data_IF_962022494974
#
_entry.id   IF_962022494974
#
_cell.length_a   1.000
_cell.length_b   1.000
_cell.length_c   1.000
_cell.angle_alpha   90.00
_cell.angle_beta   90.00
_cell.angle_gamma   90.00
#
_symmetry.space_group_name_H-M   'P 1'
#
loop_
_entity.id
_entity.type
_entity.pdbx_description
1 polymer ?
#
# COMPACT_ATOMS: atom_id res chain seq x y z
N UNK A 1 31.31 -6.91 -16.70
CA UNK A 1 30.07 -7.38 -17.57
C UNK A 1 28.76 -6.49 -16.32
N UNK A 2 28.65 -7.07 -15.66
CA UNK A 2 27.42 -6.51 -15.08
C UNK A 2 26.83 -4.82 -14.43
N UNK A 3 28.47 -4.55 -13.84
CA UNK A 3 28.35 -3.05 -13.86
C UNK A 3 27.81 -2.69 -14.94
N UNK A 4 28.42 -2.63 -15.76
CA UNK A 4 28.55 -2.23 -17.25
C UNK A 4 27.07 -1.60 -18.01
N UNK A 5 26.24 -3.32 -17.64
CA UNK A 5 25.04 -3.43 -17.41
C UNK A 5 23.83 -2.44 -16.97
N UNK A 6 24.24 -2.75 -15.78
CA UNK A 6 23.60 -1.89 -14.65
C UNK A 6 23.96 -0.32 -14.76
N UNK A 7 24.80 0.62 -15.23
CA UNK A 7 24.84 1.38 -16.12
C UNK A 7 23.95 1.44 -17.32
N UNK A 8 23.98 0.88 -18.15
CA UNK A 8 23.10 1.21 -19.19
C UNK A 8 21.81 1.11 -18.92
N UNK A 9 21.48 0.03 -17.77
CA UNK A 9 19.50 0.04 -17.56
C UNK A 9 19.62 1.65 -16.75
N UNK A 10 20.44 2.03 -16.57
CA UNK A 10 20.22 3.64 -15.93
C UNK A 10 20.23 4.67 -16.64
N UNK A 11 21.31 4.87 -17.79
CA UNK A 11 21.60 5.69 -18.92
C UNK A 11 21.12 5.91 -19.98
N UNK A 12 19.85 5.00 -20.19
CA UNK A 12 19.41 4.68 -21.98
C UNK A 12 18.01 6.39 -22.00
N UNK A 13 19.16 7.03 -22.65
CA UNK A 13 18.54 8.20 -23.22
C UNK A 13 17.11 8.01 -24.30
N UNK A 14 16.82 7.30 -24.46
CA UNK A 14 15.53 6.66 -25.30
C UNK A 14 14.16 7.11 -25.01
N UNK A 15 13.46 8.12 -24.29
CA UNK A 15 12.87 8.46 -24.17
C UNK A 15 11.77 7.73 -23.12
N UNK A 16 11.96 6.44 -22.36
CA UNK A 16 11.68 6.22 -21.61
C UNK A 16 12.86 5.42 -20.31
N UNK A 17 12.03 6.43 -18.83
CA UNK A 17 12.82 6.07 -17.88
C UNK A 17 12.68 4.32 -17.33
N UNK A 18 13.34 3.95 -17.41
CA UNK A 18 12.99 2.50 -16.26
C UNK A 18 12.92 1.99 -15.15
N UNK A 19 11.72 1.92 -14.19
CA UNK A 19 11.54 1.83 -12.90
C UNK A 19 12.74 1.18 -12.39
N UNK A 20 13.46 1.93 -11.06
CA UNK A 20 14.20 1.04 -10.19
C UNK A 20 13.93 -0.56 -9.97
N UNK A 21 12.38 -0.76 -9.50
CA UNK A 21 12.06 -2.21 -9.47
C UNK A 21 12.22 -2.93 -10.87
N UNK A 22 11.98 -2.70 -12.15
CA UNK A 22 12.11 -2.83 -13.00
C UNK A 22 14.19 -3.30 -13.44
N UNK A 23 15.02 -2.24 -12.54
CA UNK A 23 16.10 -2.23 -13.32
C UNK A 23 16.66 -3.48 -12.16
N UNK A 24 15.81 -3.54 -10.85
CA UNK A 24 16.46 -4.41 -9.47
C UNK A 24 16.11 -5.94 -9.96
N UNK A 25 14.71 -6.43 -10.90
CA UNK A 25 14.52 -7.43 -11.49
C UNK A 25 15.28 -7.70 -12.57
N UNK A 26 15.77 -6.95 -13.34
CA UNK A 26 16.22 -7.41 -14.94
C UNK A 26 17.95 -7.50 -14.39
N UNK A 27 18.42 -6.90 -13.30
CA UNK A 27 19.98 -7.69 -13.09
C UNK A 27 19.79 -8.99 -12.29
N UNK A 28 18.53 -9.06 -10.79
CA UNK A 28 18.44 -10.13 -10.67
C UNK A 28 18.47 -11.51 -11.87
N UNK A 29 17.41 -11.41 -12.42
CA UNK A 29 17.07 -12.39 -13.40
C UNK A 29 18.78 -12.79 -13.86
N UNK A 30 19.64 -11.80 -14.90
CA UNK A 30 20.45 -11.91 -15.05
C UNK A 30 21.73 -13.01 -14.47
N UNK A 31 21.92 -12.15 -12.90
CA UNK A 31 22.63 -12.95 -11.98
C UNK A 31 21.87 -14.44 -12.05
N UNK A 32 21.14 -14.69 -12.06
CA UNK A 32 20.43 -16.18 -11.76
C UNK A 32 20.45 -16.73 -13.13
N UNK A 33 20.62 -16.63 -14.45
CA UNK A 33 20.72 -16.62 -15.38
C UNK A 33 22.36 -17.55 -15.21
N UNK A 34 23.13 -16.39 -15.39
CA UNK A 34 24.67 -16.71 -15.31
C UNK A 34 25.35 -17.73 -14.40
N UNK A 35 23.97 -17.73 -12.79
CA UNK A 35 24.64 -18.95 -11.96
C UNK A 35 24.24 -20.13 -12.51
N UNK A 36 23.27 -20.41 -13.38
CA UNK A 36 22.67 -21.47 -14.07
C UNK A 36 23.52 -21.75 -14.77
N UNK A 37 23.40 -20.95 -15.84
CA UNK A 37 23.89 -21.58 -17.46
C UNK A 37 25.77 -21.75 -17.07
N UNK A 38 26.20 -21.40 -16.28
CA UNK A 38 27.34 -21.11 -16.20
C UNK A 38 28.19 -21.61 -15.00
N UNK A 39 28.49 -23.47 -15.08
CA UNK A 39 29.34 -23.98 -13.54
C UNK A 39 30.44 -23.68 -13.57
N UNK A 40 31.03 -22.32 -14.00
CA UNK A 40 32.44 -21.59 -13.54
C UNK A 40 32.35 -20.59 -12.86
N UNK A 41 30.61 -19.95 -12.92
CA UNK A 41 30.70 -18.38 -12.30
C UNK A 41 30.20 -18.23 -11.50
N UNK A 42 31.20 -18.55 -10.04
CA UNK A 42 30.36 -18.24 -8.77
C UNK A 42 30.01 -16.92 -8.61
N UNK A 43 29.20 -16.48 -8.58
CA UNK A 43 28.87 -14.83 -7.57
C UNK A 43 28.65 -14.89 -6.66
N UNK A 44 29.61 -14.63 -5.96
CA UNK A 44 29.40 -14.57 -4.32
C UNK A 44 27.67 -12.98 -3.94
N UNK A 45 27.37 -13.07 -3.40
CA UNK A 45 26.78 -11.76 -2.85
C UNK A 45 27.56 -10.64 -2.86
N UNK A 46 28.10 -10.75 -1.80
CA UNK A 46 28.92 -9.60 -1.56
C UNK A 46 30.23 -8.97 -2.37
N UNK A 47 30.91 -9.62 -3.43
CA UNK A 47 31.43 -9.17 -4.57
C UNK A 47 30.38 -8.69 -5.47
N UNK A 48 29.22 -9.13 -5.42
CA UNK A 48 28.00 -8.78 -6.27
C UNK A 48 28.06 -7.22 -5.44
N UNK A 49 27.64 -7.70 -4.44
CA UNK A 49 26.87 -5.93 -3.83
C UNK A 49 27.89 -4.73 -4.15
N UNK A 50 29.60 -5.20 -4.21
CA UNK A 50 30.61 -4.50 -3.97
C UNK A 50 30.57 -3.57 -5.19
N UNK A 51 30.16 -4.29 -6.55
CA UNK A 51 30.53 -4.04 -7.67
C UNK A 51 29.12 -3.77 -9.01
N UNK A 52 27.85 -3.98 -8.32
CA UNK A 52 27.12 -3.29 -8.82
C UNK A 52 26.40 -2.47 -7.94
N UNK A 53 26.23 -1.68 -8.36
CA UNK A 53 25.10 -0.12 -7.79
C UNK A 53 23.66 -0.11 -8.24
N UNK A 54 22.93 -0.97 -7.65
CA UNK A 54 21.68 -0.71 -7.71
C UNK A 54 20.86 0.69 -7.22
N UNK A 55 20.23 0.82 -8.18
CA UNK A 55 18.86 2.35 -7.68
C UNK A 55 18.16 1.82 -6.52
N UNK A 56 17.86 2.96 -5.71
CA UNK A 56 17.27 3.02 -4.19
C UNK A 56 15.58 3.54 -4.87
N UNK A 57 14.56 2.19 -4.74
CA UNK A 57 13.78 2.31 -4.78
C UNK A 57 12.77 3.16 -4.05
N UNK A 58 12.52 4.19 -4.20
CA UNK A 58 12.31 5.61 -3.55
C UNK A 58 10.44 4.69 -3.15
N UNK A 59 10.31 4.66 -2.00
CA UNK A 59 8.77 4.82 -1.77
C UNK A 59 7.61 5.79 -2.03
N UNK A 60 6.76 5.90 -2.80
CA UNK A 60 5.88 7.04 -2.67
C UNK A 60 5.43 7.11 -1.58
N UNK A 61 5.01 8.76 -1.18
CA UNK A 61 4.32 8.98 0.34
C UNK A 61 3.07 8.49 -0.32
N UNK A 62 2.22 7.75 0.84
CA UNK A 62 0.94 7.62 0.30
C UNK A 62 0.24 9.35 1.05
N UNK A 63 -0.38 9.90 0.36
CA UNK A 63 -1.22 11.18 1.03
C UNK A 63 -2.34 10.39 1.72
N UNK A 64 -2.66 11.51 2.79
CA UNK A 64 -3.62 11.10 3.82
C UNK A 64 -5.24 12.03 2.94
N UNK A 65 -6.18 11.11 3.38
CA UNK A 65 -7.66 11.47 3.07
C UNK A 65 -7.67 12.57 3.83
N UNK A 66 -8.47 13.26 2.99
CA UNK A 66 -9.15 14.78 4.15
C UNK A 66 -10.64 14.31 4.05
N UNK A 67 -11.36 15.26 5.41
CA UNK A 67 -12.33 14.28 5.87
C UNK A 67 -13.70 14.97 4.66
N UNK A 68 -13.46 16.15 3.54
CA UNK A 68 -14.36 16.16 2.76
C UNK A 68 -14.35 14.65 1.60
N UNK A 69 -13.29 14.68 1.47
CA UNK A 69 -12.96 13.29 0.35
C UNK A 69 -13.73 11.69 0.99
N UNK A 70 -13.28 11.79 2.23
CA UNK A 70 -13.99 10.11 3.29
C UNK A 70 -15.56 10.63 2.82
N UNK A 71 -15.95 11.86 3.25
CA UNK A 71 -18.01 11.83 2.98
C UNK A 71 -17.89 11.82 1.69
N UNK A 72 -17.94 12.25 0.14
CA UNK A 72 -18.13 11.87 -0.28
C UNK A 72 -17.34 10.66 -1.10
N UNK A 73 -16.92 9.83 -0.40
CA UNK A 73 -16.39 8.11 -0.76
C UNK A 73 -17.66 7.94 -0.26
N UNK A 74 -18.22 8.04 1.21
CA UNK A 74 -19.21 7.32 1.80
C UNK A 74 -20.42 7.43 1.17
N UNK A 75 -20.81 9.08 0.43
CA UNK A 75 -21.70 9.20 -0.40
C UNK A 75 -22.39 8.89 -1.38
N UNK A 76 -21.09 8.38 -2.24
CA UNK A 76 -20.93 7.49 -3.78
C UNK A 76 -21.50 6.23 -3.41
N UNK A 77 -20.91 5.72 -2.65
CA UNK A 77 -21.93 4.07 -2.31
C UNK A 77 -23.09 3.82 -2.27
N UNK A 78 -23.85 3.42 -3.51
CA UNK A 78 -25.49 3.06 -3.86
C UNK A 78 -25.54 1.54 -2.74
N UNK A 79 -24.79 1.23 -2.95
CA UNK A 79 -25.32 0.20 -1.60
C UNK A 79 -25.02 0.04 -0.40
N UNK A 80 -26.41 -0.01 0.84
CA UNK A 80 -26.26 -0.02 1.96
C UNK A 80 -24.92 -0.86 2.98
N UNK A 81 -24.58 -1.72 2.15
CA UNK A 81 -24.12 -2.98 2.78
C UNK A 81 -22.23 -2.28 2.18
N UNK A 82 -22.36 -1.44 1.19
CA UNK A 82 -20.98 -0.97 1.31
C UNK A 82 -20.58 0.40 1.49
N UNK A 83 -21.57 0.95 1.92
CA UNK A 83 -21.72 2.02 2.78
C UNK A 83 -21.11 1.94 3.81
N UNK A 84 -22.43 1.13 4.92
CA UNK A 84 -22.02 0.69 6.26
C UNK A 84 -20.18 0.23 6.40
N UNK A 85 -19.81 -0.58 5.83
CA UNK A 85 -18.52 -0.94 5.86
C UNK A 85 -17.38 0.18 6.06
N UNK A 86 -17.71 0.47 4.56
CA UNK A 86 -16.77 1.74 4.41
C UNK A 86 -16.88 2.74 6.07
N UNK A 87 -17.76 3.02 6.39
CA UNK A 87 -18.34 3.50 7.34
C UNK A 87 -17.99 3.03 8.33
N UNK A 88 -17.61 1.89 8.98
CA UNK A 88 -17.13 1.59 10.02
C UNK A 88 -15.91 1.35 9.96
N UNK A 89 -14.74 1.45 9.00
CA UNK A 89 -13.58 1.70 8.65
C UNK A 89 -13.04 2.61 9.06
N UNK A 90 -13.85 3.75 8.36
CA UNK A 90 -13.30 5.21 8.92
C UNK A 90 -13.77 5.00 10.56
N UNK A 91 -14.54 4.84 11.00
CA UNK A 91 -15.02 5.07 12.62
C UNK A 91 -13.79 4.64 12.89
N UNK A 92 -14.02 3.68 12.93
CA UNK A 92 -13.15 2.54 14.26
C UNK A 92 -11.60 2.29 13.83
N UNK A 93 -11.05 2.61 12.55
CA UNK A 93 -9.79 2.20 12.09
C UNK A 93 -9.48 1.32 12.55
N UNK A 94 -10.47 -0.15 11.95
CA UNK A 94 -10.36 -1.13 12.09
C UNK A 94 -9.63 -1.63 10.91
N UNK A 95 -8.36 -2.54 10.58
CA UNK A 95 -7.62 -3.75 9.47
C UNK A 95 -8.97 -4.57 8.82
N UNK A 96 -8.94 -4.68 7.51
CA UNK A 96 -10.37 -4.97 6.92
C UNK A 96 -10.56 -6.36 7.10
N UNK A 97 -9.78 -7.42 7.17
CA UNK A 97 -9.95 -8.47 7.70
C UNK A 97 -10.61 -8.38 9.20
N UNK A 98 -10.09 -7.75 9.92
CA UNK A 98 -10.87 -7.87 11.14
C UNK A 98 -12.47 -7.18 11.07
N UNK A 99 -12.50 -6.16 10.70
CA UNK A 99 -14.19 -5.92 10.04
C UNK A 99 -14.95 -6.46 9.02
N UNK A 100 -13.97 -7.56 8.41
CA UNK A 100 -14.74 -8.72 7.91
C UNK A 100 -15.41 -9.93 8.81
N UNK A 101 -14.40 -9.97 9.85
CA UNK A 101 -14.62 -11.03 10.68
C UNK A 101 -15.56 -10.97 12.19
N UNK A 102 -16.17 -9.53 12.12
CA UNK A 102 -17.25 -8.95 13.00
C UNK A 102 -18.44 -9.83 13.02
N UNK A 103 -18.76 -9.89 14.11
CA UNK A 103 -19.97 -10.80 14.28
C UNK A 103 -20.95 -9.64 14.82
N UNK A 104 -22.47 -10.38 14.57
CA UNK A 104 -23.45 -9.57 15.41
C UNK A 104 -23.56 -9.66 16.96
N UNK A 105 -22.97 -10.71 17.39
CA UNK A 105 -22.46 -10.74 18.73
C UNK A 105 -21.59 -9.91 19.09
N UNK A 106 -20.59 -8.93 18.57
CA UNK A 106 -19.54 -8.23 18.82
C UNK A 106 -20.42 -6.45 18.79
N UNK A 107 -21.52 -6.41 18.54
CA UNK A 107 -21.63 -4.99 18.91
C UNK A 107 -23.04 -5.20 20.02
N UNK A 108 -22.90 -4.34 20.81
CA UNK A 108 -23.86 -3.64 21.63
C UNK A 108 -24.77 -2.83 21.25
N UNK A 109 -25.95 -2.64 20.41
CA UNK A 109 -27.15 -2.03 19.58
C UNK A 109 -28.36 -2.02 20.90
N UNK A 110 -28.05 -2.66 21.52
CA UNK A 110 -29.62 -2.25 23.23
C UNK A 110 -29.12 -1.03 23.92
N UNK A 111 -27.47 -1.03 23.76
CA UNK A 111 -27.52 0.27 24.70
C UNK A 111 -27.91 2.02 23.91
N UNK A 112 -28.00 1.55 22.72
CA UNK A 112 -28.19 2.59 21.94
C UNK A 112 -29.84 3.27 21.58
N UNK A 113 -30.55 2.54 22.55
CA UNK A 113 -32.36 3.18 22.48
C UNK A 113 -32.35 4.50 22.91
N UNK A 114 -31.83 4.99 23.59
CA UNK A 114 -32.24 6.50 24.13
C UNK A 114 -31.34 7.72 22.51
N UNK A 115 -31.09 7.68 22.02
CA UNK A 115 -30.72 7.82 20.71
C UNK A 115 -31.61 8.16 19.48
N UNK A 116 -32.78 8.47 19.58
CA UNK A 116 -33.88 8.70 18.51
C UNK A 116 -33.97 10.25 18.63
N UNK A 117 -32.71 11.40 18.63
CA UNK A 117 -32.21 12.42 18.10
C UNK A 117 -31.08 12.56 17.40
N UNK A 118 -30.19 11.94 16.91
CA UNK A 118 -29.63 11.90 15.47
C UNK A 118 -29.86 11.58 14.04
N UNK A 119 -31.28 11.88 13.62
CA UNK A 119 -31.29 12.38 12.47
C UNK A 119 -30.65 13.90 12.15
N UNK A 120 -29.36 13.64 11.71
CA UNK A 120 -29.26 14.80 11.18
C UNK A 120 -27.72 15.92 12.06
N UNK A 121 -26.92 15.08 12.15
CA UNK A 121 -25.42 15.84 11.93
C UNK A 121 -24.70 15.01 11.15
N UNK A 122 -23.87 15.01 10.16
CA UNK A 122 -22.36 14.64 9.78
C UNK A 122 -21.41 15.65 10.70
N UNK A 123 -21.92 15.95 11.97
CA UNK A 123 -20.92 17.11 12.35
C UNK A 123 -20.03 16.88 13.40
N UNK A 124 -20.37 15.81 14.40
CA UNK A 124 -19.45 15.46 15.70
C UNK A 124 -18.85 14.16 15.38
N UNK A 125 -18.19 14.13 14.00
CA UNK A 125 -16.74 12.86 14.04
C UNK A 125 -15.61 13.21 15.15
N UNK A 126 -15.46 14.51 15.69
CA UNK A 126 -14.63 15.30 16.43
C UNK A 126 -13.69 14.50 17.35
N UNK A 127 -14.18 13.49 17.88
CA UNK A 127 -14.20 12.70 19.60
C UNK A 127 -13.52 11.60 19.69
N UNK A 128 -13.86 11.16 18.75
CA UNK A 128 -13.03 9.37 18.67
C UNK A 128 -11.71 9.34 17.63
N UNK A 129 -11.52 10.63 17.19
CA UNK A 129 -10.06 10.58 16.01
C UNK A 129 -8.87 11.05 16.59
N UNK A 130 -8.70 11.28 18.28
CA UNK A 130 -7.47 11.83 18.76
C UNK A 130 -6.92 10.92 20.07
N UNK A 131 -7.03 9.61 19.51
CA UNK A 131 -6.06 9.22 20.70
C UNK A 131 -5.19 7.83 19.84
N UNK A 132 -4.84 8.56 19.00
CA UNK A 132 -3.71 7.37 18.24
C UNK A 132 -2.86 8.48 17.67
#
# INVERSE_FOLDING_TARGET
MLSKYSKYLCSTDNGHDLSPTTIKLRISTVRGFLESRSDKIEISPRKFRLRVKIPKISKRKKDALSKTEVINIINSCSDIRLKTYVLLLATTGMRATEALSTRICDFDLDSVQDLTVLDVQMSDFTVIAVSW
#
